data_IF_121561226770
#
_entry.id   IF_121561226770
#
_cell.length_a   1.000
_cell.length_b   1.000
_cell.length_c   1.000
_cell.angle_alpha   90.00
_cell.angle_beta   90.00
_cell.angle_gamma   90.00
#
_symmetry.space_group_name_H-M   'P 1'
#
loop_
_entity.id
_entity.type
_entity.pdbx_description
1 polymer ?
#
# COMPACT_ATOMS: atom_id res chain seq x y z
N UNK A 1 27.22 -17.55 -1.63
CA UNK A 1 26.93 -16.21 -2.15
C UNK A 1 25.37 -15.96 -2.50
N UNK A 2 24.93 -16.07 -3.84
CA UNK A 2 23.64 -16.27 -4.23
C UNK A 2 23.06 -16.59 -3.22
N UNK A 3 23.29 -17.75 -2.71
CA UNK A 3 22.05 -18.76 -1.86
C UNK A 3 21.81 -18.25 -0.80
N UNK A 4 23.10 -17.97 -0.35
CA UNK A 4 22.68 -16.91 1.35
C UNK A 4 21.46 -15.21 1.09
N UNK A 5 21.94 -14.92 0.02
CA UNK A 5 21.02 -13.73 0.01
C UNK A 5 19.57 -14.27 -0.76
N UNK A 6 19.61 -15.24 -1.91
CA UNK A 6 18.35 -15.78 -1.67
C UNK A 6 17.65 -16.16 -0.64
N UNK A 7 18.37 -16.96 0.43
CA UNK A 7 17.66 -17.51 1.65
C UNK A 7 17.03 -16.41 2.42
N UNK A 8 18.03 -14.95 2.62
CA UNK A 8 17.63 -14.57 3.35
C UNK A 8 16.22 -13.74 2.95
N UNK A 9 16.26 -13.53 1.66
CA UNK A 9 15.21 -12.50 0.97
C UNK A 9 13.42 -13.85 1.22
N UNK A 10 13.56 -14.96 0.81
CA UNK A 10 12.97 -15.48 1.17
C UNK A 10 12.47 -15.79 2.85
N UNK A 11 13.11 -15.85 3.54
CA UNK A 11 13.19 -16.19 4.82
C UNK A 11 12.74 -14.24 5.43
N UNK A 12 12.99 -13.47 4.90
CA UNK A 12 12.52 -11.75 4.65
C UNK A 12 10.80 -11.66 4.52
N UNK A 13 10.46 -12.60 3.45
CA UNK A 13 9.21 -12.22 2.94
C UNK A 13 8.14 -13.27 3.73
N UNK A 14 9.10 -14.49 3.79
CA UNK A 14 7.95 -15.58 5.20
C UNK A 14 7.57 -14.88 6.55
N UNK A 15 8.68 -14.24 6.94
CA UNK A 15 8.62 -13.53 8.35
C UNK A 15 7.62 -11.96 8.32
N UNK A 16 7.23 -11.93 7.36
CA UNK A 16 6.85 -10.23 7.10
C UNK A 16 5.35 -10.66 6.11
N UNK A 17 4.78 -11.69 5.92
CA UNK A 17 4.18 -12.08 4.41
C UNK A 17 2.39 -11.20 4.83
N UNK A 18 2.39 -11.14 6.61
CA UNK A 18 1.12 -10.51 6.79
C UNK A 18 1.22 -9.30 6.34
N UNK A 19 2.41 -8.62 6.99
CA UNK A 19 2.23 -7.03 6.42
C UNK A 19 1.91 -6.74 5.29
N UNK A 20 2.65 -7.22 4.13
CA UNK A 20 2.50 -7.11 2.53
C UNK A 20 1.31 -7.78 2.37
N UNK A 21 0.87 -8.47 2.77
CA UNK A 21 -0.70 -8.96 2.51
C UNK A 21 -1.55 -7.65 3.02
N UNK A 22 -1.80 -7.17 4.14
CA UNK A 22 -2.57 -6.20 4.42
C UNK A 22 -2.18 -4.72 3.69
N UNK A 23 -1.12 -4.33 3.25
CA UNK A 23 -0.57 -3.35 2.53
C UNK A 23 -1.26 -3.60 1.11
N UNK A 24 -1.62 -4.41 0.49
CA UNK A 24 -1.97 -4.50 -0.29
C UNK A 24 -3.62 -4.76 -0.38
N UNK A 25 -3.87 -5.28 0.88
CA UNK A 25 -5.43 -5.23 1.21
C UNK A 25 -6.03 -3.77 1.04
N UNK A 26 -5.02 -3.12 1.70
CA UNK A 26 -5.67 -1.70 1.94
C UNK A 26 -6.06 -0.72 0.55
N UNK A 27 -4.95 -1.75 -0.54
CA UNK A 27 -5.57 -0.84 -2.10
C UNK A 27 -6.53 -1.20 -2.66
N UNK A 28 -6.66 -2.87 -2.99
CA UNK A 28 -7.19 -3.44 -3.69
C UNK A 28 -8.60 -4.07 -3.16
N UNK A 29 -8.95 -4.18 -1.73
CA UNK A 29 -9.49 -4.45 -1.04
C UNK A 29 -10.93 -5.43 -1.32
N UNK A 30 -9.73 -6.76 -1.69
CA UNK A 30 -10.34 -7.95 -1.58
C UNK A 30 -9.30 -8.86 -1.45
N UNK A 31 -9.83 -9.76 -0.82
CA UNK A 31 -8.85 -11.00 -0.21
C UNK A 31 -7.94 -11.60 -1.47
N UNK A 32 -8.73 -12.23 -2.55
CA UNK A 32 -8.26 -12.96 -3.79
C UNK A 32 -6.79 -11.71 -4.40
N UNK A 33 -7.78 -11.14 -4.84
CA UNK A 33 -6.71 -10.29 -5.53
C UNK A 33 -5.31 -9.25 -4.43
N UNK A 34 -5.67 -9.41 -3.31
CA UNK A 34 -4.81 -8.74 -2.07
C UNK A 34 -3.26 -10.18 -2.04
N UNK A 35 -4.07 -11.67 -2.37
CA UNK A 35 -3.33 -12.74 -2.42
C UNK A 35 -2.62 -12.25 -3.65
N UNK A 36 -2.94 -12.21 -4.75
CA UNK A 36 -2.81 -11.92 -6.06
C UNK A 36 -1.50 -11.16 -6.12
N UNK A 37 -1.41 -10.44 -5.47
CA UNK A 37 -0.41 -9.21 -5.78
C UNK A 37 0.76 -9.60 -5.06
N UNK A 38 0.42 -10.22 -4.03
CA UNK A 38 2.01 -10.39 -3.19
C UNK A 38 2.58 -11.95 -3.95
N UNK A 39 1.31 -12.86 -3.90
CA UNK A 39 2.21 -13.64 -4.98
C UNK A 39 3.18 -12.95 -6.43
N UNK A 40 2.61 -12.16 -7.21
CA UNK A 40 3.34 -11.53 -8.18
C UNK A 40 3.92 -10.93 -7.63
N UNK A 41 4.19 -10.33 -6.45
CA UNK A 41 5.83 -9.39 -5.76
C UNK A 41 6.76 -10.65 -5.24
N UNK A 42 6.40 -12.04 -4.82
CA UNK A 42 7.46 -12.90 -5.06
C UNK A 42 7.59 -13.15 -5.64
N UNK A 43 7.24 -13.43 -7.26
CA UNK A 43 7.59 -14.12 -8.15
C UNK A 43 8.37 -12.96 -8.93
N UNK A 44 8.17 -11.91 -8.60
CA UNK A 44 9.04 -10.64 -9.59
C UNK A 44 10.41 -10.71 -8.26
N UNK A 45 10.06 -10.84 -7.19
CA UNK A 45 11.27 -10.74 -6.32
C UNK A 45 12.29 -11.63 -6.51
N UNK A 46 11.93 -13.32 -6.46
CA UNK A 46 12.90 -13.99 -6.99
C UNK A 46 13.33 -14.17 -8.33
N UNK A 47 12.65 -13.50 -8.84
CA UNK A 47 13.13 -13.79 -10.43
C UNK A 47 14.44 -12.70 -10.93
N UNK A 48 14.08 -11.22 -10.24
CA UNK A 48 14.94 -10.28 -10.20
C UNK A 48 15.83 -9.71 -9.28
N UNK A 49 16.03 -10.23 -8.32
CA UNK A 49 17.05 -9.81 -6.94
C UNK A 49 18.39 -9.55 -7.50
N UNK A 50 18.74 -8.28 -7.33
CA UNK A 50 19.73 -8.10 -7.60
C UNK A 50 20.44 -7.86 -5.86
N UNK A 51 21.81 -8.11 -5.83
CA UNK A 51 22.27 -7.93 -4.47
C UNK A 51 22.17 -6.09 -3.89
N UNK A 52 22.18 -5.71 -4.58
CA UNK A 52 22.20 -4.40 -4.40
C UNK A 52 21.51 -3.21 -3.67
N UNK A 53 20.32 -3.78 -3.19
CA UNK A 53 19.29 -2.87 -2.51
C UNK A 53 18.90 -3.79 -1.30
N UNK A 54 18.96 -2.89 -0.50
CA UNK A 54 17.83 -3.05 0.87
C UNK A 54 16.78 -3.46 0.83
N UNK A 55 17.09 -5.53 1.28
CA UNK A 55 15.79 -6.39 0.65
C UNK A 55 14.31 -5.88 1.13
N UNK A 56 14.57 -4.72 2.41
CA UNK A 56 13.21 -4.22 2.90
C UNK A 56 12.47 -3.46 1.76
N UNK A 57 12.92 -2.34 1.59
CA UNK A 57 12.62 -1.51 1.13
C UNK A 57 12.45 -1.87 -0.75
N UNK A 58 13.39 -2.76 -1.27
CA UNK A 58 13.11 -2.78 -2.83
C UNK A 58 11.83 -3.65 -2.74
N UNK A 59 11.54 -4.78 -1.32
CA UNK A 59 10.31 -5.47 -1.78
C UNK A 59 9.24 -4.99 -1.07
N UNK A 60 8.94 -3.88 -0.62
CA UNK A 60 7.76 -2.83 -0.63
C UNK A 60 7.68 -2.12 -1.53
N UNK A 61 8.42 -1.75 -2.23
CA UNK A 61 8.41 -1.38 -4.00
C UNK A 61 7.61 -1.74 -4.70
N UNK A 62 8.14 -3.54 -4.87
CA UNK A 62 7.42 -4.37 -5.74
C UNK A 62 5.75 -4.16 -4.87
N UNK A 63 5.58 -4.75 -3.92
CA UNK A 63 4.28 -4.83 -3.69
C UNK A 63 3.54 -3.75 -3.98
N UNK A 64 4.14 -2.87 -3.57
CA UNK A 64 3.10 -1.07 -3.92
C UNK A 64 2.83 -0.86 -5.44
N UNK A 65 4.31 -1.28 -6.09
CA UNK A 65 4.00 -1.44 -7.73
C UNK A 65 2.87 -2.36 -8.04
N UNK A 66 2.38 -3.20 -7.71
CA UNK A 66 2.23 -4.50 -8.08
C UNK A 66 0.69 -4.28 -7.29
N UNK A 67 0.35 -3.57 -6.27
CA UNK A 67 -1.23 -3.22 -5.63
C UNK A 67 -1.65 -2.20 -6.61
N UNK A 68 -0.77 -1.09 -6.81
CA UNK A 68 -1.21 0.17 -7.71
C UNK A 68 -1.63 -0.05 -8.86
N UNK A 69 -0.98 -1.15 -9.68
CA UNK A 69 -1.32 -1.72 -11.22
C UNK A 69 -2.68 -2.23 -11.15
N UNK A 70 -2.54 -3.54 -10.53
CA UNK A 70 -4.16 -3.92 -9.90
C UNK A 70 -5.32 -3.25 -9.66
N UNK A 71 -4.93 -2.20 -9.26
CA UNK A 71 -5.66 -1.05 -8.75
C UNK A 71 -6.44 -0.30 -9.62
N UNK A 72 -5.76 0.09 -10.52
CA UNK A 72 -5.98 0.89 -11.81
C UNK A 72 -6.40 -0.25 -13.01
N UNK A 73 -5.98 -1.05 -12.89
CA UNK A 73 -6.71 -2.30 -14.06
C UNK A 73 -7.80 -2.24 -13.83
N UNK A 74 -8.26 -2.48 -12.28
CA UNK A 74 -9.56 -2.95 -11.65
C UNK A 74 -10.69 -1.45 -11.92
N UNK A 75 -10.02 -0.30 -11.78
CA UNK A 75 -10.79 0.86 -12.14
C UNK A 75 -11.08 1.08 -13.98
N UNK A 76 -10.02 0.60 -14.71
CA UNK A 76 -10.41 0.50 -16.27
C UNK A 76 -11.70 -0.41 -16.39
N UNK A 77 -11.68 -1.38 -16.22
CA UNK A 77 -12.55 -2.89 -15.76
C UNK A 77 -14.09 -2.22 -15.71
N UNK A 78 -14.30 -1.73 -14.24
CA UNK A 78 -15.33 -0.57 -13.67
C UNK A 78 -16.21 0.73 -15.20
N UNK A 79 -14.91 0.92 -15.59
CA UNK A 79 -15.55 2.26 -16.55
C UNK A 79 -15.94 1.53 -17.67
N UNK A 80 -15.89 0.44 -18.44
CA UNK A 80 -16.11 -0.50 -19.32
C UNK A 80 -17.42 -1.31 -19.29
N UNK A 81 -17.49 -1.77 -17.67
CA UNK A 81 -18.33 -2.68 -17.59
C UNK A 81 -19.35 -2.60 -16.36
N UNK A 82 -20.62 -2.39 -16.58
CA UNK A 82 -21.11 -1.73 -15.23
C UNK A 82 -21.71 -3.15 -14.45
N UNK A 83 -22.05 -4.34 -14.66
CA UNK A 83 -22.35 -5.39 -14.08
C UNK A 83 -20.98 -5.74 -13.18
N UNK A 84 -20.18 -5.12 -13.20
CA UNK A 84 -18.73 -5.05 -11.93
C UNK A 84 -19.20 -4.33 -10.85
N UNK A 85 -19.93 -3.39 -10.93
CA UNK A 85 -20.25 -2.48 -10.17
C UNK A 85 -21.41 -3.26 -8.75
N UNK A 86 -21.88 -4.32 -9.27
CA UNK A 86 -22.88 -5.23 -8.41
C UNK A 86 -21.71 -6.14 -7.39
N UNK A 87 -20.54 -6.44 -7.71
CA UNK A 87 -20.02 -7.57 -7.11
C UNK A 87 -18.66 -7.17 -5.57
N UNK A 88 -18.53 -5.64 -5.58
CA UNK A 88 -18.20 -4.48 -4.47
C UNK A 88 -18.58 -4.42 -3.34
N UNK A 89 -19.11 -4.79 -2.84
CA UNK A 89 -20.08 -4.37 -1.86
C UNK A 89 -20.40 -5.24 -0.35
N UNK A 90 -19.37 -6.55 0.03
CA UNK A 90 -19.88 -6.80 0.97
C UNK A 90 -18.84 -6.96 2.08
N UNK A 91 -17.63 -6.57 1.38
CA UNK A 91 -16.57 -6.17 2.59
C UNK A 91 -16.04 -4.57 3.44
N UNK A 92 -16.69 -4.17 2.98
CA UNK A 92 -16.40 -2.34 3.51
C UNK A 92 -17.68 -2.56 4.94
N UNK A 93 -18.31 -3.07 4.75
CA UNK A 93 -19.14 -3.60 5.96
C UNK A 93 -18.38 -3.84 7.33
N UNK A 94 -17.60 -4.49 7.25
CA UNK A 94 -16.38 -5.00 8.31
C UNK A 94 -15.73 -4.11 9.01
N UNK A 95 -15.60 -2.90 8.47
CA UNK A 95 -14.90 -1.30 8.93
C UNK A 95 -15.39 -0.55 9.12
N UNK A 96 -16.79 -0.72 9.76
CA UNK A 96 -17.43 0.31 10.13
C UNK A 96 -16.95 1.32 10.92
N UNK A 97 -15.97 0.91 11.93
CA UNK A 97 -15.53 1.37 13.02
C UNK A 97 -14.55 2.41 12.52
N UNK A 98 -14.46 2.90 11.04
CA UNK A 98 -13.10 3.11 10.65
C UNK A 98 -13.19 4.20 9.43
N UNK A 99 -14.27 4.00 9.05
CA UNK A 99 -14.97 4.59 7.34
C UNK A 99 -14.62 5.92 7.60
N UNK A 100 -14.72 6.80 8.38
CA UNK A 100 -14.80 8.07 7.89
C UNK A 100 -13.20 8.46 7.59
N UNK A 101 -12.15 8.05 8.59
CA UNK A 101 -10.46 7.93 8.19
C UNK A 101 -9.83 7.08 7.35
N UNK A 102 -10.56 6.28 6.92
CA UNK A 102 -10.35 5.48 5.82
C UNK A 102 -10.91 6.11 3.92
N UNK A 103 -12.32 6.43 4.44
CA UNK A 103 -12.71 7.30 3.14
C UNK A 103 -11.59 8.44 2.68
N UNK A 104 -11.14 8.81 3.99
CA UNK A 104 -10.50 10.56 4.34
C UNK A 104 -9.15 10.14 3.42
N UNK A 105 -8.46 8.82 3.41
CA UNK A 105 -7.82 8.41 3.22
C UNK A 105 -7.44 8.19 1.62
N UNK A 106 -8.59 7.50 1.03
CA UNK A 106 -8.94 7.20 -0.25
C UNK A 106 -9.15 8.46 -1.04
N UNK A 107 -9.10 9.45 -0.93
CA UNK A 107 -9.90 11.30 -0.99
C UNK A 107 -8.23 11.56 -1.42
N UNK A 108 -7.47 10.94 -0.65
CA UNK A 108 -6.37 12.19 -0.59
C UNK A 108 -5.71 11.52 -2.26
N UNK A 109 -4.50 12.68 -2.72
CA UNK A 109 -3.72 12.58 -4.02
C UNK A 109 -2.88 10.80 -3.35
N UNK A 110 -2.59 10.13 -4.50
CA UNK A 110 -2.43 8.99 -4.59
C UNK A 110 -0.88 8.96 -3.67
N UNK A 111 0.09 9.94 -4.30
CA UNK A 111 1.66 10.24 -3.35
C UNK A 111 0.82 10.04 -1.93
N UNK A 112 -0.24 11.17 -1.58
CA UNK A 112 -0.17 11.42 0.08
C UNK A 112 -0.95 9.67 0.57
N UNK A 113 -1.53 9.42 0.26
CA UNK A 113 -2.33 8.06 0.10
C UNK A 113 -1.42 6.92 0.85
N UNK A 114 -0.13 6.62 -0.75
CA UNK A 114 0.93 6.21 -0.20
C UNK A 114 1.71 6.14 0.81
N UNK A 115 2.14 7.36 1.17
CA UNK A 115 2.59 7.79 2.28
C UNK A 115 2.22 7.23 3.58
N UNK A 116 1.05 8.03 3.59
CA UNK A 116 0.14 7.77 4.85
C UNK A 116 -0.04 6.36 5.26
N UNK A 117 0.00 5.52 4.23
CA UNK A 117 -0.08 3.65 4.43
C UNK A 117 1.37 3.26 4.74
N UNK A 118 2.31 3.56 4.18
CA UNK A 118 3.78 3.39 4.80
C UNK A 118 3.51 3.86 5.78
N UNK A 119 3.56 4.78 6.50
CA UNK A 119 4.18 5.17 7.21
C UNK A 119 3.19 5.00 8.81
N UNK A 120 1.59 4.63 8.30
CA UNK A 120 0.98 4.64 9.49
C UNK A 120 0.54 2.83 9.65
N UNK A 121 0.23 2.32 8.61
CA UNK A 121 -0.17 0.93 8.65
C UNK A 121 1.18 0.29 8.55
N UNK A 122 2.40 0.29 7.85
CA UNK A 122 3.56 -0.52 7.62
C UNK A 122 4.60 0.01 8.87
N UNK A 123 3.82 1.68 9.81
CA UNK A 123 5.46 1.70 10.66
C UNK A 123 6.75 2.27 9.95
N UNK A 124 6.89 2.41 8.54
CA UNK A 124 8.19 2.97 7.86
C UNK A 124 8.71 3.85 8.06
N UNK A 125 9.65 4.38 8.02
CA UNK A 125 10.40 5.58 8.73
C UNK A 125 10.50 5.83 7.08
N UNK A 126 10.52 8.08 7.44
CA UNK A 126 9.97 8.34 6.74
C UNK A 126 11.65 8.58 5.80
N UNK A 127 12.73 8.37 5.87
CA UNK A 127 13.45 7.86 4.75
C UNK A 127 13.18 6.27 3.85
N UNK A 128 12.81 5.64 4.68
CA UNK A 128 11.97 4.33 4.21
C UNK A 128 11.53 4.58 3.13
N UNK A 129 10.45 5.34 3.12
CA UNK A 129 9.34 5.85 2.40
C UNK A 129 9.89 6.72 1.24
N UNK A 130 10.69 8.02 1.06
CA UNK A 130 10.81 8.50 0.22
C UNK A 130 12.18 7.59 -0.92
N UNK A 131 12.77 6.39 -0.30
CA UNK A 131 13.60 5.71 -1.14
C UNK A 131 12.35 4.84 -1.92
N UNK A 132 11.28 4.30 -1.24
CA UNK A 132 10.24 2.93 -2.21
C UNK A 132 9.75 4.15 -3.18
N UNK A 133 9.40 5.26 -2.81
CA UNK A 133 8.57 6.31 -3.62
C UNK A 133 9.25 6.87 -4.69
N UNK A 134 10.68 6.77 -4.53
CA UNK A 134 11.57 7.49 -5.09
C UNK A 134 11.15 8.96 -5.30
N UNK A 135 11.10 9.87 -3.87
CA UNK A 135 10.69 11.02 -3.59
C UNK A 135 12.19 11.60 -2.68
N UNK A 136 11.66 12.99 -2.95
CA UNK A 136 12.85 13.48 -2.35
C UNK A 136 12.22 13.76 -0.29
N UNK A 137 13.14 13.72 0.59
CA UNK A 137 12.74 13.10 1.79
C UNK A 137 11.95 14.35 2.50
N UNK A 138 12.41 15.84 1.82
CA UNK A 138 11.58 16.95 2.42
C UNK A 138 10.34 17.10 1.57
N UNK A 139 10.10 16.30 -0.17
CA UNK A 139 8.73 16.36 -0.07
C UNK A 139 8.04 15.21 0.31
N UNK A 140 8.30 14.08 1.02
CA UNK A 140 7.85 13.35 1.95
C UNK A 140 6.78 14.34 2.75
N UNK A 141 7.89 14.95 3.77
CA UNK A 141 7.54 15.21 4.90
C UNK A 141 6.28 16.41 4.88
N UNK A 142 6.61 17.27 3.96
CA UNK A 142 5.70 18.23 3.49
C UNK A 142 4.62 17.80 3.09
N UNK A 143 4.27 16.47 2.30
CA UNK A 143 3.30 15.51 1.75
C UNK A 143 2.39 15.39 3.21
N UNK A 144 3.11 14.63 3.99
CA UNK A 144 2.63 13.54 5.21
C UNK A 144 1.69 14.41 6.10
N UNK A 145 2.31 16.13 6.41
CA UNK A 145 2.04 16.91 7.37
C UNK A 145 1.43 17.92 7.04
N UNK A 146 1.06 17.99 5.73
CA UNK A 146 0.23 18.74 5.04
C UNK A 146 -1.93 17.99 5.24
N UNK A 147 -1.16 16.68 4.76
CA UNK A 147 -2.02 15.30 5.00
C UNK A 147 -2.75 15.53 6.45
N UNK A 148 -1.71 15.59 7.20
CA UNK A 148 -2.35 15.45 8.87
C UNK A 148 -2.60 16.45 9.35
N UNK A 149 -2.65 17.43 8.94
CA UNK A 149 -3.38 18.85 9.24
C UNK A 149 -4.81 18.65 8.61
N UNK A 150 -5.04 18.74 7.63
CA UNK A 150 -6.16 18.24 7.10
C UNK A 150 -7.04 17.03 7.88
N UNK A 151 -6.57 15.88 8.10
CA UNK A 151 -7.35 14.88 8.53
C UNK A 151 -7.63 15.01 9.79
N UNK A 152 -6.61 16.15 11.03
CA UNK A 152 -7.02 16.83 12.00
C UNK A 152 -8.20 17.93 11.63
N UNK A 153 -8.40 18.47 10.94
CA UNK A 153 -9.56 19.05 10.32
C UNK A 153 -11.09 18.31 10.46
N UNK A 154 -10.42 17.67 9.26
CA UNK A 154 -11.51 16.61 9.33
C UNK A 154 -12.20 15.56 10.43
N UNK A 155 -11.32 15.39 11.41
CA UNK A 155 -11.61 14.49 12.31
C UNK A 155 -12.51 15.70 13.58
N UNK A 156 -12.01 16.35 13.49
CA UNK A 156 -12.30 17.66 14.48
C UNK A 156 -13.94 18.35 14.19
N UNK A 157 -14.14 18.39 12.80
CA UNK A 157 -15.37 19.04 12.64
C UNK A 157 -16.22 17.32 12.16
N UNK A 158 -15.87 16.41 12.74
CA UNK A 158 -16.88 14.88 12.84
C UNK A 158 -17.34 15.26 14.57
N UNK A 159 -16.49 15.06 14.76
CA UNK A 159 -16.90 15.18 16.27
C UNK A 159 -17.30 16.55 16.92
N UNK A 160 -17.62 17.54 16.02
CA UNK A 160 -18.54 18.80 17.04
C UNK A 160 -17.71 19.54 17.46
N UNK A 161 -15.93 19.92 17.64
CA UNK A 161 -15.29 20.44 18.25
C UNK A 161 -15.05 21.72 17.49
#
# INVERSE_FOLDING_TARGET
MKQDLYNKLVAYIIENQDKFYRLAFSYVKNQDDALDVVQNAVCKALTHYKNEEAIKTWFYKIVLNESLALLKAKKRLVLTDESYYHEIPYEEKQFEIHDDLYTQIEQMEEDAQNIIKLRFFEELELNEIAQILRMNLNTVKTKLYRELRALKIAIEKEAGV
#
